data_IF_104917465847
#
_entry.id   IF_104917465847
#
_cell.length_a   1.000
_cell.length_b   1.000
_cell.length_c   1.000
_cell.angle_alpha   90.00
_cell.angle_beta   90.00
_cell.angle_gamma   90.00
#
_symmetry.space_group_name_H-M   'P 1'
#
loop_
_entity.id
_entity.type
_entity.pdbx_description
1 polymer ?
#
# COMPACT_ATOMS: atom_id res chain seq x y z
N UNK A 1 -8.34 -48.82 -37.69
CA UNK A 1 -8.34 -47.19 -37.92
C UNK A 1 -8.78 -46.48 -36.36
N UNK A 2 -8.97 -47.38 -35.72
CA UNK A 2 -9.44 -46.41 -34.35
C UNK A 2 -8.02 -46.54 -33.14
N UNK A 3 -6.92 -47.09 -33.59
CA UNK A 3 -5.12 -47.21 -32.90
C UNK A 3 -4.49 -46.07 -33.03
N UNK A 4 -4.89 -45.25 -34.23
CA UNK A 4 -4.10 -43.86 -34.44
C UNK A 4 -4.31 -42.98 -33.22
N UNK A 5 -5.76 -42.40 -33.73
CA UNK A 5 -5.99 -41.65 -32.84
C UNK A 5 -5.43 -41.40 -31.02
N UNK A 6 -5.32 -42.91 -30.20
CA UNK A 6 -5.01 -42.99 -29.41
C UNK A 6 -3.05 -42.70 -29.06
N UNK A 7 -2.70 -42.17 -30.26
CA UNK A 7 -1.41 -42.22 -29.83
C UNK A 7 -0.88 -40.80 -30.03
N UNK A 8 -1.80 -39.84 -30.76
CA UNK A 8 -1.82 -38.73 -30.93
C UNK A 8 -2.64 -37.72 -29.72
N UNK A 9 -3.42 -38.30 -28.35
CA UNK A 9 -3.11 -37.83 -27.26
C UNK A 9 -2.47 -37.59 -26.15
N UNK A 10 -1.36 -38.36 -26.37
CA UNK A 10 -0.76 -38.74 -25.17
C UNK A 10 0.29 -37.18 -25.15
N UNK A 11 1.11 -36.75 -26.04
CA UNK A 11 1.90 -35.87 -26.32
C UNK A 11 1.26 -34.64 -26.27
N UNK A 12 -0.09 -34.16 -26.46
CA UNK A 12 -0.96 -33.24 -26.05
C UNK A 12 -1.48 -33.06 -24.58
N UNK A 13 -1.33 -34.17 -23.90
CA UNK A 13 -1.77 -33.94 -22.51
C UNK A 13 -0.21 -33.48 -21.77
N UNK A 14 1.11 -33.97 -21.97
CA UNK A 14 2.02 -33.63 -21.55
C UNK A 14 2.22 -31.88 -21.99
N UNK A 15 2.06 -31.58 -23.05
CA UNK A 15 2.05 -29.88 -23.17
C UNK A 15 1.45 -28.95 -22.37
N UNK A 16 0.40 -29.71 -22.25
CA UNK A 16 -1.03 -29.34 -21.77
C UNK A 16 -0.52 -28.91 -20.13
N UNK A 17 -0.04 -29.97 -19.70
CA UNK A 17 0.68 -29.77 -18.13
C UNK A 17 1.84 -28.85 -17.61
N UNK A 18 2.95 -29.04 -19.26
CA UNK A 18 4.02 -28.23 -19.31
C UNK A 18 3.81 -26.36 -19.29
N UNK A 19 2.78 -26.61 -20.26
CA UNK A 19 2.46 -25.13 -20.11
C UNK A 19 1.21 -24.32 -18.94
N UNK A 20 0.73 -25.76 -18.55
CA UNK A 20 0.38 -25.15 -17.43
C UNK A 20 1.63 -24.45 -16.16
N UNK A 21 2.38 -25.43 -15.99
CA UNK A 21 3.70 -25.31 -14.66
C UNK A 21 4.12 -23.62 -15.02
N UNK A 22 4.67 -23.75 -16.56
CA UNK A 22 4.79 -21.83 -16.47
C UNK A 22 4.32 -20.67 -15.86
N UNK A 23 2.77 -21.53 -16.58
CA UNK A 23 1.66 -20.10 -15.93
C UNK A 23 1.63 -19.41 -14.63
N UNK A 24 2.44 -20.62 -13.65
CA UNK A 24 2.28 -20.35 -12.12
C UNK A 24 3.25 -19.57 -11.58
N UNK A 25 4.80 -19.76 -12.18
CA UNK A 25 6.01 -19.02 -12.06
C UNK A 25 6.35 -17.27 -12.16
N UNK A 26 4.55 -17.35 -12.40
CA UNK A 26 4.45 -15.08 -12.81
C UNK A 26 4.13 -14.25 -11.72
N UNK A 27 4.34 -15.07 -10.62
CA UNK A 27 3.55 -14.28 -9.46
C UNK A 27 5.38 -14.15 -8.62
N UNK A 28 6.38 -14.49 -9.05
CA UNK A 28 7.95 -14.26 -8.75
C UNK A 28 7.89 -12.93 -8.89
N UNK A 29 7.58 -12.03 -7.91
CA UNK A 29 8.49 -11.06 -8.03
C UNK A 29 9.55 -10.74 -8.56
N UNK A 30 9.82 -10.08 -9.74
CA UNK A 30 11.02 -10.35 -10.22
C UNK A 30 11.24 -8.58 -9.61
N UNK A 31 12.21 -8.80 -8.42
CA UNK A 31 12.50 -7.60 -7.69
C UNK A 31 14.31 -7.84 -8.79
N UNK A 32 13.84 -7.20 -10.08
CA UNK A 32 15.02 -6.85 -10.94
C UNK A 32 14.89 -5.59 -10.24
N UNK A 33 16.32 -5.40 -9.86
CA UNK A 33 17.35 -4.31 -8.84
C UNK A 33 17.30 -2.77 -9.38
N UNK A 34 16.75 -1.96 -8.51
CA UNK A 34 17.15 -0.70 -8.46
C UNK A 34 15.48 0.01 -7.92
N UNK A 35 14.48 -0.76 -7.35
CA UNK A 35 13.64 -0.44 -6.64
C UNK A 35 14.24 0.86 -5.43
N UNK A 36 14.59 1.84 -5.75
CA UNK A 36 14.77 2.61 -4.08
C UNK A 36 13.21 3.38 -4.21
N UNK A 37 12.99 2.48 -3.37
CA UNK A 37 11.96 2.95 -2.53
C UNK A 37 12.26 3.39 -1.34
N UNK A 38 11.70 4.01 -1.00
CA UNK A 38 12.49 5.26 0.13
C UNK A 38 12.89 4.24 1.32
N UNK A 39 13.77 4.21 1.56
CA UNK A 39 14.65 3.37 2.95
C UNK A 39 14.41 3.86 3.88
N UNK A 40 13.77 3.17 4.26
CA UNK A 40 13.25 3.13 6.05
C UNK A 40 14.57 3.16 6.81
N UNK A 41 14.89 4.15 7.23
CA UNK A 41 15.51 4.64 8.34
C UNK A 41 14.85 4.11 9.60
N UNK A 42 15.69 2.97 10.31
CA UNK A 42 14.83 2.24 11.79
C UNK A 42 14.79 3.76 12.92
N UNK A 43 15.92 4.57 12.45
CA UNK A 43 16.06 5.41 13.51
C UNK A 43 15.37 6.73 13.91
N UNK A 44 14.87 6.98 12.03
CA UNK A 44 13.80 8.00 12.05
C UNK A 44 12.30 7.66 12.08
N UNK A 45 11.60 9.14 12.77
CA UNK A 45 10.45 8.20 12.95
C UNK A 45 9.63 8.32 11.49
N UNK A 46 8.77 7.30 11.43
CA UNK A 46 8.09 6.84 10.25
C UNK A 46 6.95 8.06 10.11
N UNK A 47 6.74 8.47 8.78
CA UNK A 47 5.83 9.53 8.79
C UNK A 47 4.29 8.98 8.05
N UNK A 48 3.06 9.38 8.89
CA UNK A 48 1.94 8.74 8.68
C UNK A 48 1.29 9.89 8.30
N UNK A 49 0.51 9.47 7.66
CA UNK A 49 -0.85 10.66 6.87
C UNK A 49 -2.35 9.87 7.20
N UNK A 50 -2.97 10.47 7.99
CA UNK A 50 -4.35 10.06 8.64
C UNK A 50 -5.09 11.28 7.95
N UNK A 51 -6.06 10.85 6.54
CA UNK A 51 -7.38 11.59 6.24
C UNK A 51 -8.25 11.34 6.67
N UNK A 52 -9.13 12.05 7.19
CA UNK A 52 -10.14 12.18 8.37
C UNK A 52 -11.60 13.31 7.58
N UNK A 53 -12.87 13.09 7.81
CA UNK A 53 -14.03 13.83 7.10
C UNK A 53 -13.63 15.31 7.69
N UNK A 54 -13.05 15.58 9.01
CA UNK A 54 -13.30 17.02 9.69
C UNK A 54 -13.03 18.12 8.56
N UNK A 55 -13.76 19.25 9.22
CA UNK A 55 -13.81 20.34 8.26
C UNK A 55 -15.08 21.16 7.31
N UNK A 56 -15.87 19.69 7.59
CA UNK A 56 -17.08 19.56 6.67
C UNK A 56 -18.38 20.65 7.15
N UNK A 57 -17.84 20.62 8.24
CA UNK A 57 -19.10 21.34 9.30
C UNK A 57 -20.18 20.38 9.85
N UNK A 58 -19.96 18.94 9.32
CA UNK A 58 -21.55 18.38 9.98
C UNK A 58 -20.90 17.88 11.14
N UNK A 59 -21.85 17.75 11.83
CA UNK A 59 -21.45 16.87 13.79
C UNK A 59 -21.22 15.73 13.39
N UNK A 60 -21.46 14.69 12.57
CA UNK A 60 -21.08 13.43 12.30
C UNK A 60 -19.92 13.12 11.94
N UNK A 61 -19.37 13.95 10.83
CA UNK A 61 -18.16 14.29 10.36
C UNK A 61 -17.00 14.09 11.03
N UNK A 62 -17.09 15.20 12.11
CA UNK A 62 -16.09 16.06 12.89
C UNK A 62 -16.75 14.83 14.36
N UNK A 63 -17.59 14.24 14.77
CA UNK A 63 -17.02 13.35 15.57
C UNK A 63 -16.41 11.71 15.12
N UNK A 64 -16.47 11.43 13.66
CA UNK A 64 -15.95 10.82 12.91
C UNK A 64 -14.33 10.95 12.94
N UNK A 65 -14.04 12.09 12.97
CA UNK A 65 -12.45 12.62 12.75
C UNK A 65 -11.90 12.63 13.83
N UNK A 66 -12.69 13.18 14.92
CA UNK A 66 -11.77 12.39 16.15
C UNK A 66 -12.05 10.88 16.56
N UNK A 67 -13.19 10.39 16.69
CA UNK A 67 -12.70 8.95 17.04
C UNK A 67 -11.42 8.18 15.82
N UNK A 68 -11.39 9.01 14.55
CA UNK A 68 -10.15 8.30 13.87
C UNK A 68 -8.90 8.64 14.47
N UNK A 69 -8.86 9.97 14.73
CA UNK A 69 -7.34 10.29 15.35
C UNK A 69 -6.89 9.63 16.48
N UNK A 70 -8.08 9.88 17.96
CA UNK A 70 -7.96 9.00 18.93
C UNK A 70 -7.42 7.17 18.48
N UNK A 71 -8.37 6.83 18.11
CA UNK A 71 -7.95 5.07 17.44
C UNK A 71 -6.60 5.23 16.92
N UNK A 72 -6.10 6.21 16.28
CA UNK A 72 -4.53 5.80 15.32
C UNK A 72 -3.60 6.31 16.58
N UNK A 73 -4.01 7.65 17.18
CA UNK A 73 -2.97 7.55 18.69
C UNK A 73 -2.55 6.60 19.63
N UNK A 74 -3.55 5.77 19.97
CA UNK A 74 -4.07 4.73 21.16
C UNK A 74 -3.34 3.45 19.95
N UNK A 75 -2.84 3.47 19.05
CA UNK A 75 -2.59 2.33 18.43
C UNK A 75 -1.79 2.80 18.42
N UNK A 76 -0.43 3.81 18.10
CA UNK A 76 0.65 4.18 18.15
C UNK A 76 1.49 4.10 19.16
N UNK A 77 0.38 4.21 20.76
CA UNK A 77 0.99 3.89 21.66
C UNK A 77 1.46 2.56 22.08
N UNK A 78 0.64 1.48 21.59
CA UNK A 78 0.95 0.47 21.04
C UNK A 78 2.07 -0.09 20.66
N UNK A 79 2.33 0.80 20.07
CA UNK A 79 3.61 -0.07 18.87
C UNK A 79 5.02 0.04 19.84
N UNK A 80 5.75 -0.44 20.25
CA UNK A 80 6.37 -0.58 21.34
C UNK A 80 7.65 -0.03 20.31
N UNK A 81 8.87 0.23 20.50
CA UNK A 81 9.50 0.82 19.97
C UNK A 81 10.27 1.26 18.63
N UNK A 82 8.78 1.83 17.63
CA UNK A 82 8.44 2.36 16.49
C UNK A 82 8.03 3.91 16.85
N UNK A 83 8.63 4.90 16.61
CA UNK A 83 8.38 6.59 16.07
C UNK A 83 7.86 6.49 15.52
N UNK A 84 6.64 6.89 15.16
CA UNK A 84 5.47 7.45 14.24
C UNK A 84 5.25 9.24 14.40
N UNK A 85 5.43 9.39 13.36
CA UNK A 85 5.13 11.31 13.01
C UNK A 85 3.63 11.28 12.29
N UNK A 86 2.25 11.00 13.17
CA UNK A 86 1.31 11.25 12.97
C UNK A 86 0.73 12.16 12.14
N UNK A 87 1.00 12.93 11.11
CA UNK A 87 -0.04 13.97 10.33
C UNK A 87 -1.34 13.72 10.06
N UNK A 88 -2.39 14.66 10.73
CA UNK A 88 -4.07 14.38 10.18
C UNK A 88 -3.92 15.25 9.14
N UNK A 89 -4.87 15.31 8.24
CA UNK A 89 -5.16 15.78 7.10
C UNK A 89 -6.53 15.70 6.81
N UNK A 90 -7.56 17.28 7.30
CA UNK A 90 -8.39 17.33 6.92
C UNK A 90 -9.73 17.30 5.51
N UNK A 91 -10.69 16.57 5.20
CA UNK A 91 -10.78 16.46 3.88
C UNK A 91 -12.34 17.18 3.48
N UNK A 92 -12.69 17.71 4.50
CA UNK A 92 -13.81 18.41 4.55
C UNK A 92 -15.07 17.20 4.56
N UNK A 93 -15.40 16.48 4.23
CA UNK A 93 -16.22 15.36 3.66
C UNK A 93 -15.81 15.19 1.51
N UNK A 94 -14.65 15.80 1.56
CA UNK A 94 -15.07 16.14 -0.21
C UNK A 94 -13.91 14.83 -0.77
N UNK A 95 -14.38 14.59 -1.45
CA UNK A 95 -13.49 13.93 -2.97
C UNK A 95 -12.28 14.37 -3.50
N UNK A 96 -12.50 15.95 -3.88
CA UNK A 96 -11.40 16.51 -4.41
C UNK A 96 -10.61 17.01 -3.46
N UNK A 97 -10.93 17.35 -2.17
CA UNK A 97 -10.73 17.55 -1.13
C UNK A 97 -9.37 16.71 -0.52
N UNK A 98 -10.16 15.36 -0.63
CA UNK A 98 -9.27 14.13 -0.25
C UNK A 98 -7.81 13.81 -0.95
N UNK A 99 -8.48 14.04 -2.25
CA UNK A 99 -7.22 14.00 -3.20
C UNK A 99 -5.97 14.57 -3.64
N UNK A 100 -6.52 16.18 -3.29
CA UNK A 100 -5.53 17.28 -3.29
C UNK A 100 -4.64 16.99 -1.68
N UNK A 101 -5.08 16.57 -0.11
CA UNK A 101 -4.67 15.94 1.18
C UNK A 101 -3.77 15.02 0.68
N UNK A 102 -4.53 13.68 0.07
CA UNK A 102 -3.55 12.72 -0.37
C UNK A 102 -1.84 13.26 -0.95
N UNK A 103 -2.23 14.38 -2.23
CA UNK A 103 -0.82 14.48 -2.98
C UNK A 103 -0.05 15.31 -1.80
N UNK A 104 -0.81 16.36 -1.06
CA UNK A 104 0.17 16.65 0.24
C UNK A 104 0.81 15.98 0.76
N UNK A 105 0.48 15.28 1.01
CA UNK A 105 0.26 14.12 2.39
C UNK A 105 1.79 13.61 2.06
N UNK A 106 1.87 12.93 0.35
CA UNK A 106 2.32 12.19 0.18
C UNK A 106 4.41 13.02 -0.06
N UNK A 107 3.91 14.55 -0.79
CA UNK A 107 4.91 15.06 -1.16
C UNK A 107 6.00 15.56 0.25
N UNK A 108 5.25 15.73 1.32
CA UNK A 108 5.77 16.54 2.81
C UNK A 108 6.47 15.21 2.88
N UNK A 109 5.81 14.08 3.01
CA UNK A 109 6.82 12.99 3.68
C UNK A 109 7.71 12.65 2.63
N UNK A 110 8.11 12.36 1.29
CA UNK A 110 8.79 12.57 0.91
C UNK A 110 9.77 13.61 0.91
N UNK A 111 9.82 14.52 1.66
CA UNK A 111 10.81 15.72 1.69
C UNK A 111 11.41 15.81 2.79
N UNK A 112 10.51 14.86 3.39
CA UNK A 112 11.14 14.56 4.81
C UNK A 112 11.92 13.15 4.80
N UNK A 113 11.70 12.28 4.09
CA UNK A 113 12.74 11.32 3.83
C UNK A 113 14.25 11.75 3.35
N UNK A 114 13.96 12.75 2.43
CA UNK A 114 15.70 13.43 1.85
C UNK A 114 16.44 14.50 2.39
N UNK A 115 15.36 14.15 3.60
CA UNK A 115 16.36 15.70 4.34
C UNK A 115 16.88 15.13 5.52
N UNK A 116 16.47 13.93 5.73
CA UNK A 116 17.43 12.82 6.76
C UNK A 116 18.69 11.93 6.21
N UNK A 117 19.00 12.14 4.77
CA UNK A 117 19.57 11.58 4.02
C UNK A 117 20.98 12.79 3.60
N UNK A 118 21.33 13.58 4.61
CA UNK A 118 22.49 14.88 4.31
C UNK A 118 23.37 14.50 5.54
#
# INVERSE_FOLDING_TARGET
MLSFLNRARKPLAHLGRVLGLLTLAACTTLSIGGGGGPAIDPNAPVPVALLVPGGSGQSGDELLARSLQNAARLAISDLGGVRIDLRVYQTGGSPGQAQAMAIRAVDEGAKKSSSTLR
#
